data_IF_082929870589
#
_entry.id   IF_082929870589
#
_cell.length_a   1.000
_cell.length_b   1.000
_cell.length_c   1.000
_cell.angle_alpha   90.00
_cell.angle_beta   90.00
_cell.angle_gamma   90.00
#
_symmetry.space_group_name_H-M   'P 1'
#
loop_
_entity.id
_entity.type
_entity.pdbx_description
1 polymer ?
#
# COMPACT_ATOMS: atom_id res chain seq x y z
N UNK A 1 49.31 -24.09 -28.28
CA UNK A 1 47.27 -24.25 -27.77
C UNK A 1 47.62 -24.10 -26.37
N UNK A 2 46.99 -22.76 -26.27
CA UNK A 2 46.57 -21.92 -25.00
C UNK A 2 44.89 -22.46 -24.49
N UNK A 3 44.37 -23.11 -23.32
CA UNK A 3 43.57 -23.31 -22.93
C UNK A 3 42.78 -22.19 -22.08
N UNK A 4 40.89 -22.08 -22.15
CA UNK A 4 40.54 -21.33 -21.24
C UNK A 4 39.61 -22.09 -20.62
N UNK A 5 39.47 -21.37 -19.77
CA UNK A 5 38.33 -22.29 -18.48
C UNK A 5 37.09 -21.96 -18.58
N UNK A 6 36.50 -23.40 -18.23
CA UNK A 6 35.16 -23.46 -18.15
C UNK A 6 34.24 -22.37 -17.20
N UNK A 7 33.29 -21.24 -17.36
CA UNK A 7 32.79 -20.31 -16.29
C UNK A 7 31.39 -21.17 -16.30
N UNK A 8 31.59 -22.05 -15.34
CA UNK A 8 29.80 -22.51 -14.96
C UNK A 8 29.51 -20.61 -14.73
N UNK A 9 28.11 -20.12 -15.21
CA UNK A 9 27.42 -19.28 -14.88
C UNK A 9 26.24 -19.74 -14.21
N UNK A 10 26.79 -20.09 -13.03
CA UNK A 10 25.83 -20.10 -11.54
C UNK A 10 25.16 -18.90 -11.79
N UNK A 11 23.82 -18.22 -12.42
CA UNK A 11 22.63 -17.28 -12.22
C UNK A 11 23.01 -17.00 -10.26
N UNK A 12 22.93 -15.79 -10.27
CA UNK A 12 22.49 -15.65 -8.32
C UNK A 12 21.48 -15.59 -8.33
N UNK A 13 20.26 -16.72 -7.68
CA UNK A 13 18.94 -16.48 -7.25
C UNK A 13 18.90 -15.16 -6.48
N UNK A 14 18.62 -14.12 -7.18
CA UNK A 14 18.27 -12.98 -6.91
C UNK A 14 16.88 -13.20 -6.45
N UNK A 15 16.40 -13.83 -4.77
CA UNK A 15 15.43 -13.68 -4.26
C UNK A 15 14.82 -11.82 -4.11
N UNK A 16 14.28 -11.86 -5.26
CA UNK A 16 13.51 -10.56 -5.37
C UNK A 16 12.35 -10.48 -4.41
N UNK A 17 12.42 -10.45 -3.83
CA UNK A 17 11.38 -10.19 -2.88
C UNK A 17 10.47 -8.83 -2.80
N UNK A 18 9.87 -8.23 -3.83
CA UNK A 18 9.17 -7.52 -4.36
C UNK A 18 7.69 -7.40 -3.29
N UNK A 19 7.77 -6.38 -2.31
CA UNK A 19 6.49 -6.22 -1.70
C UNK A 19 5.34 -5.99 -2.70
N UNK A 20 4.20 -7.04 -2.87
CA UNK A 20 3.11 -7.16 -3.84
C UNK A 20 2.23 -5.48 -3.28
N UNK A 21 2.54 -4.34 -4.02
CA UNK A 21 1.98 -3.00 -4.01
C UNK A 21 0.84 -3.14 -4.66
N UNK A 22 -0.52 -3.10 -4.22
CA UNK A 22 -1.79 -2.93 -5.18
C UNK A 22 -2.82 -1.68 -4.95
N UNK A 23 -3.11 -0.95 -5.91
CA UNK A 23 -4.11 0.17 -4.97
C UNK A 23 -5.40 -0.06 -5.97
N UNK A 24 -6.87 -0.74 -4.76
CA UNK A 24 -8.27 -0.52 -5.46
C UNK A 24 -8.44 1.02 -5.67
N UNK A 25 -9.59 1.20 -6.61
CA UNK A 25 -9.74 2.40 -6.85
C UNK A 25 -11.43 2.42 -6.75
N UNK A 26 -12.37 2.53 -5.82
CA UNK A 26 -13.91 2.86 -5.75
C UNK A 26 -14.08 3.71 -6.11
N UNK A 27 -15.13 4.04 -6.86
CA UNK A 27 -15.66 5.40 -7.88
C UNK A 27 -17.38 5.33 -6.56
N UNK A 28 -17.48 6.67 -6.41
CA UNK A 28 -19.01 6.96 -5.91
C UNK A 28 -19.44 8.08 -6.63
N UNK A 29 -20.78 8.52 -6.10
CA UNK A 29 -21.58 9.59 -6.71
C UNK A 29 -20.87 11.00 -6.05
N UNK A 30 -20.35 10.81 -4.94
CA UNK A 30 -20.21 11.82 -3.92
C UNK A 30 -18.34 12.03 -3.24
N UNK A 31 -17.80 11.02 -3.29
CA UNK A 31 -16.24 10.47 -3.64
C UNK A 31 -15.65 9.58 -4.38
N UNK A 32 -13.99 9.47 -4.50
CA UNK A 32 -13.39 8.20 -4.77
C UNK A 32 -12.40 8.18 -3.72
N UNK A 33 -12.49 6.70 -3.92
CA UNK A 33 -11.64 6.16 -2.13
C UNK A 33 -10.89 5.04 -3.01
N UNK A 34 -9.74 5.26 -2.43
CA UNK A 34 -8.07 4.22 -2.50
C UNK A 34 -8.05 3.46 -1.76
N UNK A 35 -8.13 2.29 -1.82
CA UNK A 35 -7.51 1.35 -0.73
C UNK A 35 -6.04 0.93 -1.61
N UNK A 36 -4.84 1.21 -0.10
CA UNK A 36 -3.74 0.71 -0.71
C UNK A 36 -3.04 -0.53 -0.39
N UNK A 37 -2.80 -1.51 -0.66
CA UNK A 37 -2.58 -2.93 -0.47
C UNK A 37 -1.10 -3.06 -0.83
N UNK A 38 -0.47 -4.08 0.79
CA UNK A 38 0.87 -4.49 1.15
C UNK A 38 0.60 -6.19 1.25
N UNK A 39 1.38 -6.95 0.34
CA UNK A 39 0.92 -8.16 -0.06
C UNK A 39 -0.84 -8.90 0.86
N UNK A 40 -1.55 -7.90 -0.21
CA UNK A 40 -2.77 -8.49 -0.27
C UNK A 40 -3.82 -7.36 1.15
N UNK A 41 -2.95 -7.08 2.50
CA UNK A 41 -3.45 -6.35 3.50
C UNK A 41 -3.49 -4.81 3.29
N UNK A 42 -4.77 -4.23 3.57
CA UNK A 42 -5.19 -2.72 3.36
C UNK A 42 -3.79 -2.13 4.56
N UNK A 43 -2.91 -1.34 4.21
CA UNK A 43 -2.24 -0.45 4.63
C UNK A 43 -2.51 0.82 5.30
N UNK A 44 -3.52 1.57 4.13
CA UNK A 44 -4.30 2.47 4.12
C UNK A 44 -5.41 2.51 3.02
N UNK A 45 -6.56 3.61 3.57
CA UNK A 45 -7.78 4.01 3.12
C UNK A 45 -7.87 5.59 2.63
N UNK A 46 -7.48 6.15 1.51
CA UNK A 46 -7.93 7.20 1.53
C UNK A 46 -9.18 7.84 0.69
N UNK A 47 -9.43 8.68 1.01
CA UNK A 47 -10.80 9.29 0.71
C UNK A 47 -10.72 10.37 0.18
N UNK A 48 -11.32 10.50 -1.28
CA UNK A 48 -11.04 12.12 -1.92
C UNK A 48 -12.47 12.48 -1.73
N UNK A 49 -13.24 13.04 -1.20
CA UNK A 49 -14.50 14.15 -1.40
C UNK A 49 -14.61 14.63 -2.73
N UNK A 50 -15.87 14.91 -3.15
CA UNK A 50 -16.11 16.08 -4.38
C UNK A 50 -16.25 17.11 -3.98
N UNK A 51 -16.32 17.42 -2.54
CA UNK A 51 -16.45 18.95 -1.97
C UNK A 51 -15.83 18.68 -0.55
N UNK A 52 -14.59 19.13 -0.25
CA UNK A 52 -13.79 19.20 1.18
C UNK A 52 -12.32 18.89 0.60
N UNK A 53 -11.54 18.57 1.86
CA UNK A 53 -10.46 18.01 1.80
C UNK A 53 -10.18 16.62 1.63
N UNK A 54 -9.38 15.72 0.33
CA UNK A 54 -8.57 15.00 1.13
C UNK A 54 -8.47 14.04 2.55
N UNK A 55 -8.54 12.67 3.25
CA UNK A 55 -8.40 12.62 4.22
C UNK A 55 -8.10 11.14 4.21
N UNK A 56 -7.54 10.46 5.70
CA UNK A 56 -7.14 9.04 5.44
C UNK A 56 -8.26 8.33 6.63
N UNK A 57 -8.31 7.47 6.18
CA UNK A 57 -9.24 6.53 7.64
C UNK A 57 -8.18 5.67 8.45
N UNK A 58 -8.68 5.77 9.64
CA UNK A 58 -7.55 5.00 10.59
C UNK A 58 -8.66 4.16 11.42
N UNK A 59 -8.12 3.49 12.04
CA UNK A 59 -8.58 2.68 13.15
C UNK A 59 -8.73 3.36 14.50
N UNK A 60 -9.99 3.12 15.31
CA UNK A 60 -10.65 3.92 16.90
C UNK A 60 -9.87 2.99 17.63
N UNK A 61 -9.74 1.92 17.31
CA UNK A 61 -9.16 0.93 18.31
C UNK A 61 -7.32 1.16 18.84
N UNK A 62 -7.11 2.21 18.10
CA UNK A 62 -5.70 2.17 18.15
C UNK A 62 -4.78 1.32 17.64
N UNK A 63 -4.99 0.38 16.70
CA UNK A 63 -4.64 -0.73 16.34
C UNK A 63 -3.40 0.27 15.08
N UNK A 64 -2.16 -0.68 14.49
CA UNK A 64 -1.53 -0.33 13.96
C UNK A 64 -1.73 0.05 12.35
N UNK A 65 -1.62 1.34 11.86
CA UNK A 65 -2.29 1.64 10.79
C UNK A 65 -2.06 0.48 9.24
N UNK A 66 -0.74 -0.04 9.58
CA UNK A 66 -0.69 -1.17 8.06
C UNK A 66 -1.03 -2.54 7.86
N UNK A 67 -2.51 -2.61 9.48
CA UNK A 67 -3.19 -3.88 9.01
C UNK A 67 -4.71 -3.31 9.43
N UNK A 68 -5.58 -2.34 8.27
CA UNK A 68 -6.78 -2.10 8.10
C UNK A 68 -7.48 -3.30 8.34
N UNK A 69 -8.77 -3.60 8.76
CA UNK A 69 -9.61 -5.09 8.69
C UNK A 69 -10.49 -4.06 7.97
N UNK A 70 -12.03 -4.91 7.42
CA UNK A 70 -12.81 -4.11 7.07
C UNK A 70 -14.22 -3.94 8.08
N UNK A 71 -13.77 -4.59 9.22
CA UNK A 71 -14.86 -4.39 10.06
C UNK A 71 -14.29 -3.35 10.86
N UNK A 72 -13.10 -3.23 11.19
CA UNK A 72 -12.42 -2.22 11.52
C UNK A 72 -13.67 -1.06 11.85
N UNK A 73 -13.95 -0.57 12.95
CA UNK A 73 -14.36 1.07 12.90
C UNK A 73 -13.53 1.93 12.61
N UNK A 74 -13.59 2.76 11.42
CA UNK A 74 -12.42 4.00 11.00
C UNK A 74 -13.19 5.14 11.15
N UNK A 75 -12.15 6.31 11.43
CA UNK A 75 -12.37 7.81 11.27
C UNK A 75 -11.35 8.24 10.60
N UNK A 76 -11.78 9.25 10.25
CA UNK A 76 -11.23 10.41 9.54
C UNK A 76 -9.97 11.16 10.18
N UNK A 77 -8.73 10.48 9.29
CA UNK A 77 -7.57 11.54 10.19
C UNK A 77 -7.33 12.35 9.21
N UNK A 78 -7.65 14.01 9.47
CA UNK A 78 -7.09 14.77 8.91
C UNK A 78 -5.48 14.76 9.10
N UNK A 79 -4.99 16.12 7.91
CA UNK A 79 -3.90 16.63 8.46
C UNK A 79 -4.01 18.10 8.38
N UNK A 80 -4.03 18.87 9.95
CA UNK A 80 -4.00 20.16 9.71
C UNK A 80 -2.94 20.91 9.89
N UNK A 81 -1.79 20.87 10.04
CA UNK A 81 -0.85 21.47 9.86
C UNK A 81 0.31 20.39 8.73
N UNK A 82 0.91 21.45 7.90
CA UNK A 82 1.65 20.60 7.05
C UNK A 82 3.21 21.74 6.76
N UNK A 83 4.41 21.31 7.44
CA UNK A 83 5.46 22.25 7.12
C UNK A 83 6.59 21.91 6.05
#
# INVERSE_FOLDING_TARGET
MRGRPVYASETPTESDSTEDIDVDIITAEDRVIYEYRVNGVITAIKVVPKRGRPYYMVPVDGSPHYEINHDATLYPKWVLLQW
#
